data_IF_741741082364
#
_entry.id   IF_741741082364
#
_cell.length_a   1.000
_cell.length_b   1.000
_cell.length_c   1.000
_cell.angle_alpha   90.00
_cell.angle_beta   90.00
_cell.angle_gamma   90.00
#
_symmetry.space_group_name_H-M   'P 1'
#
loop_
_entity.id
_entity.type
_entity.pdbx_description
1 polymer ?
#
# COMPACT_ATOMS: atom_id res chain seq x y z
N UNK A 1 18.34 21.35 -20.91
CA UNK A 1 18.94 20.97 -19.97
C UNK A 1 18.91 19.56 -19.58
N UNK A 2 20.13 18.82 -19.50
CA UNK A 2 20.10 17.03 -19.39
C UNK A 2 19.63 17.27 -17.94
N UNK A 3 18.93 16.65 -17.33
CA UNK A 3 18.07 16.60 -15.72
C UNK A 3 19.40 15.05 -15.15
N UNK A 4 20.72 15.35 -15.05
CA UNK A 4 21.94 13.96 -14.70
C UNK A 4 20.33 13.00 -14.07
N UNK A 5 20.15 12.01 -13.88
CA UNK A 5 19.21 11.25 -13.06
C UNK A 5 19.60 11.22 -11.80
N UNK A 6 18.67 11.21 -11.19
CA UNK A 6 19.26 11.56 -9.42
C UNK A 6 19.90 9.96 -9.37
N UNK A 7 21.01 10.47 -8.16
CA UNK A 7 21.37 8.64 -7.88
C UNK A 7 21.63 8.14 -6.67
N UNK A 8 20.31 9.28 -5.57
CA UNK A 8 19.75 8.85 -4.53
C UNK A 8 17.95 8.86 -4.44
N UNK A 9 17.46 7.82 -3.59
CA UNK A 9 16.46 8.61 -2.75
C UNK A 9 16.24 9.67 -1.96
N UNK A 10 15.51 10.47 -1.29
CA UNK A 10 15.39 11.39 -0.70
C UNK A 10 14.42 11.82 0.25
N UNK A 11 14.29 11.41 1.20
CA UNK A 11 12.80 11.61 2.21
C UNK A 11 13.45 13.07 2.70
N UNK A 12 12.39 13.77 2.63
CA UNK A 12 12.18 15.70 3.21
C UNK A 12 11.22 15.70 4.10
N UNK A 13 10.97 16.32 5.06
CA UNK A 13 10.08 16.70 6.17
C UNK A 13 9.39 17.81 4.96
N UNK A 14 8.22 17.95 4.42
CA UNK A 14 7.30 18.67 3.57
C UNK A 14 6.61 19.71 4.47
N UNK A 15 6.77 20.15 5.60
CA UNK A 15 6.82 20.92 6.88
C UNK A 15 7.61 21.71 6.74
N UNK A 16 9.33 21.06 7.41
CA UNK A 16 10.01 22.08 7.47
C UNK A 16 10.96 22.05 6.33
N UNK A 17 11.15 21.26 5.50
CA UNK A 17 11.92 21.14 4.22
C UNK A 17 13.44 20.47 4.76
N UNK A 18 13.76 20.20 6.39
CA UNK A 18 14.10 19.30 6.70
C UNK A 18 14.85 18.05 5.62
N UNK A 19 15.76 17.31 5.32
CA UNK A 19 16.03 16.14 4.68
C UNK A 19 16.39 15.20 5.82
N UNK A 20 15.68 14.32 5.78
CA UNK A 20 15.29 13.33 6.99
C UNK A 20 16.39 12.05 6.17
N UNK A 21 16.44 11.81 5.07
CA UNK A 21 17.40 10.50 4.68
C UNK A 21 17.30 10.66 3.54
N UNK A 22 18.39 10.23 3.04
CA UNK A 22 19.24 10.17 1.78
C UNK A 22 19.67 8.48 1.73
N UNK A 23 18.95 8.01 0.86
CA UNK A 23 19.62 6.35 -0.01
C UNK A 23 20.01 6.03 -0.85
N UNK A 24 20.96 5.47 -1.42
CA UNK A 24 21.25 5.21 -2.96
C UNK A 24 20.75 4.05 -3.12
N UNK A 25 20.52 4.43 -4.57
CA UNK A 25 19.69 3.47 -5.72
C UNK A 25 20.47 2.38 -5.35
N UNK A 26 19.56 0.65 -4.97
CA UNK A 26 20.10 -0.39 -5.19
C UNK A 26 20.96 -0.60 -6.75
N UNK A 27 22.43 -1.13 -6.24
CA UNK A 27 23.25 -1.33 -7.63
C UNK A 27 22.44 -3.00 -7.74
N UNK A 28 23.39 -3.37 -9.22
CA UNK A 28 22.91 -4.91 -9.31
C UNK A 28 23.31 -5.98 -8.27
N UNK A 29 24.18 -5.56 -7.78
CA UNK A 29 24.64 -7.01 -6.46
C UNK A 29 23.05 -6.63 -5.28
N UNK A 30 22.98 -5.65 -5.24
CA UNK A 30 22.03 -5.31 -3.78
C UNK A 30 20.06 -5.98 -4.63
N UNK A 31 19.92 -5.63 -6.16
CA UNK A 31 19.08 -6.98 -6.56
C UNK A 31 19.09 -8.22 -6.95
N UNK A 32 19.92 -8.74 -7.12
CA UNK A 32 20.20 -10.14 -7.09
C UNK A 32 20.06 -10.66 -5.51
N UNK A 33 21.07 -10.25 -4.78
CA UNK A 33 20.81 -10.51 -3.36
C UNK A 33 19.41 -10.44 -2.67
N UNK A 34 18.61 -9.47 -3.22
CA UNK A 34 17.60 -9.53 -2.96
C UNK A 34 16.20 -9.96 -3.66
N UNK A 35 16.51 -10.83 -5.01
CA UNK A 35 16.22 -11.70 -5.44
C UNK A 35 16.05 -13.26 -4.82
N UNK A 36 17.55 -13.10 -4.78
CA UNK A 36 18.04 -14.99 -4.07
C UNK A 36 17.24 -14.88 -3.17
N UNK A 37 17.17 -14.08 -1.93
CA UNK A 37 16.46 -14.13 -0.43
C UNK A 37 15.15 -14.01 -0.57
N UNK A 38 14.37 -13.85 -1.68
CA UNK A 38 13.06 -13.53 -2.15
C UNK A 38 12.24 -14.96 -2.15
N UNK A 39 13.55 -15.41 -3.25
CA UNK A 39 13.21 -16.76 -3.97
C UNK A 39 13.20 -18.09 -2.93
N UNK A 40 14.44 -17.83 -2.29
CA UNK A 40 14.49 -18.85 -0.93
C UNK A 40 13.06 -18.70 0.10
N UNK A 41 13.30 -17.53 0.59
CA UNK A 41 11.96 -17.35 1.65
C UNK A 41 10.95 -18.10 1.15
N UNK A 42 10.44 -17.20 -0.37
CA UNK A 42 9.13 -18.18 -1.28
C UNK A 42 9.41 -19.45 -0.89
N UNK A 43 9.80 -20.26 -0.93
CA UNK A 43 10.29 -21.83 -1.06
C UNK A 43 9.90 -22.64 -0.16
N UNK A 44 10.54 -21.77 0.94
CA UNK A 44 10.42 -22.47 2.37
C UNK A 44 8.92 -22.05 3.21
N UNK A 45 8.69 -20.75 2.54
CA UNK A 45 7.61 -20.58 3.37
C UNK A 45 6.18 -21.11 2.51
N UNK A 46 6.26 -21.40 1.27
CA UNK A 46 5.09 -21.92 0.81
C UNK A 46 4.60 -23.51 1.02
N UNK A 47 5.70 -23.93 1.55
CA UNK A 47 5.51 -25.08 2.64
C UNK A 47 4.98 -25.32 4.05
N UNK A 48 4.45 -24.32 4.37
CA UNK A 48 4.35 -23.89 6.12
C UNK A 48 2.51 -24.06 5.68
N UNK A 49 1.93 -24.19 7.05
CA UNK A 49 0.74 -24.64 7.15
C UNK A 49 0.10 -22.96 7.20
N UNK A 50 -1.22 -23.12 6.74
CA UNK A 50 -2.05 -21.44 6.70
C UNK A 50 -2.53 -21.03 7.70
N UNK A 51 -2.59 -22.33 8.60
CA UNK A 51 -2.75 -21.09 9.99
C UNK A 51 -1.53 -20.76 10.77
N UNK A 52 -0.58 -21.33 10.78
CA UNK A 52 0.91 -21.06 10.91
C UNK A 52 1.11 -19.64 10.81
N UNK A 53 0.60 -19.70 9.16
CA UNK A 53 0.44 -18.23 8.47
C UNK A 53 -0.16 -17.08 9.15
N UNK A 54 -1.17 -17.64 9.58
CA UNK A 54 -2.27 -16.69 10.07
C UNK A 54 -2.13 -16.66 11.42
N UNK A 55 -1.30 -17.26 12.44
CA UNK A 55 -0.53 -16.77 13.42
C UNK A 55 0.34 -15.69 12.91
N UNK A 56 1.51 -16.07 12.29
CA UNK A 56 2.10 -14.88 11.76
C UNK A 56 1.59 -13.51 11.19
N UNK A 57 0.75 -13.43 10.91
CA UNK A 57 0.09 -12.72 10.58
C UNK A 57 -0.20 -11.43 11.83
N UNK A 58 -1.26 -12.22 12.56
CA UNK A 58 -1.29 -11.52 14.40
C UNK A 58 -0.15 -11.21 14.85
N UNK A 59 1.15 -11.94 14.75
CA UNK A 59 2.65 -11.27 15.44
C UNK A 59 2.72 -9.72 14.42
N UNK A 60 2.07 -9.72 13.12
CA UNK A 60 2.70 -8.75 12.86
C UNK A 60 2.01 -7.78 13.19
N UNK A 61 0.86 -7.70 13.44
CA UNK A 61 -0.61 -6.81 14.04
C UNK A 61 0.08 -6.26 15.36
N UNK A 62 0.49 -6.92 15.86
CA UNK A 62 1.46 -6.80 17.93
C UNK A 62 2.61 -6.03 17.63
N UNK A 63 3.37 -6.49 16.58
CA UNK A 63 4.77 -5.90 16.73
C UNK A 63 4.25 -4.56 15.62
N UNK A 64 3.25 -4.26 14.93
CA UNK A 64 2.74 -2.77 14.35
C UNK A 64 1.99 -2.01 15.76
N UNK A 65 1.34 -2.31 16.99
CA UNK A 65 1.11 -1.70 17.83
C UNK A 65 1.91 -1.37 18.46
N UNK A 66 2.96 -2.10 18.91
CA UNK A 66 4.05 -1.91 19.88
C UNK A 66 5.05 -1.05 19.24
N UNK A 67 5.04 -0.53 18.33
CA UNK A 67 5.81 0.47 17.26
C UNK A 67 5.05 1.77 16.57
N UNK A 68 3.65 1.90 17.31
CA UNK A 68 2.24 2.65 16.62
C UNK A 68 2.61 4.07 16.83
N UNK A 69 3.34 4.83 17.78
CA UNK A 69 4.21 5.77 17.55
C UNK A 69 5.10 6.91 16.69
N UNK A 70 5.93 5.39 16.95
CA UNK A 70 6.89 5.69 16.22
C UNK A 70 7.05 5.71 14.51
N UNK A 71 6.09 4.18 14.13
CA UNK A 71 5.58 4.99 12.75
C UNK A 71 4.64 5.68 12.51
N UNK A 72 3.87 6.49 12.92
CA UNK A 72 3.00 7.52 13.12
C UNK A 72 3.85 8.63 12.65
N UNK A 73 4.54 9.14 14.00
CA UNK A 73 6.24 10.36 13.49
C UNK A 73 6.18 10.32 12.59
N UNK A 74 7.05 8.84 12.29
CA UNK A 74 7.82 8.80 11.07
C UNK A 74 6.88 9.00 9.54
N UNK A 75 5.72 8.41 9.29
CA UNK A 75 4.47 8.40 8.43
C UNK A 75 4.42 10.55 7.97
N UNK A 76 4.17 11.08 9.58
CA UNK A 76 3.51 12.76 9.46
C UNK A 76 4.59 13.42 8.79
N UNK A 77 6.05 12.51 9.44
CA UNK A 77 7.42 13.76 8.98
C UNK A 77 7.89 13.49 7.68
N UNK A 78 7.49 12.14 6.99
CA UNK A 78 7.63 11.82 5.30
C UNK A 78 6.81 12.47 4.48
N UNK A 79 5.85 12.55 5.30
CA UNK A 79 4.57 12.97 4.18
C UNK A 79 3.52 14.17 4.33
N UNK A 80 3.54 14.72 5.52
CA UNK A 80 2.82 15.86 5.84
C UNK A 80 1.76 15.52 6.39
N UNK A 81 1.45 14.10 6.65
CA UNK A 81 -0.04 13.61 7.32
C UNK A 81 -0.44 14.38 8.65
N UNK A 82 -1.02 14.42 9.13
CA UNK A 82 -1.85 14.91 10.31
C UNK A 82 -1.13 13.90 11.41
N UNK A 83 -1.09 13.87 12.33
CA UNK A 83 -0.39 12.76 13.60
C UNK A 83 -1.43 11.93 13.99
N UNK A 84 -3.33 12.44 14.21
CA UNK A 84 -3.91 11.74 14.06
C UNK A 84 -4.55 10.59 12.97
N UNK A 85 -4.08 11.05 12.10
CA UNK A 85 -4.34 10.56 10.95
C UNK A 85 -3.62 9.19 10.74
N UNK A 86 -2.15 9.54 11.02
CA UNK A 86 -0.79 8.71 10.91
C UNK A 86 -1.51 7.81 12.01
N UNK A 87 -2.11 7.74 13.06
CA UNK A 87 -1.98 7.42 14.26
C UNK A 87 -3.04 6.16 13.53
N UNK A 88 -4.16 6.46 13.07
CA UNK A 88 -5.67 5.74 12.26
C UNK A 88 -5.21 5.06 11.23
N UNK A 89 -3.91 5.50 10.83
CA UNK A 89 -3.25 4.49 9.75
C UNK A 89 -2.73 3.76 10.10
N UNK A 90 -2.06 3.49 11.10
CA UNK A 90 -1.37 2.41 12.03
C UNK A 90 -2.08 1.44 12.52
N UNK A 91 -3.12 1.85 13.03
CA UNK A 91 -4.45 1.23 13.46
C UNK A 91 -5.01 0.62 12.56
N UNK A 92 -5.14 0.98 11.69
CA UNK A 92 -5.98 0.06 10.40
C UNK A 92 -5.10 -0.83 9.86
N UNK A 93 -3.82 -0.83 9.74
CA UNK A 93 -2.99 -1.64 8.90
C UNK A 93 -2.89 -3.09 10.19
N UNK A 94 -2.95 -2.53 11.80
CA UNK A 94 -3.14 -3.79 12.59
C UNK A 94 -3.70 -4.24 12.82
N UNK A 95 -5.20 -4.04 12.42
CA UNK A 95 -6.83 -4.38 12.52
C UNK A 95 -6.66 -5.19 11.13
N UNK A 96 -6.03 -4.78 10.15
CA UNK A 96 -6.29 -5.31 9.09
C UNK A 96 -5.57 -7.14 9.16
N UNK A 97 -4.27 -6.60 9.71
CA UNK A 97 -3.40 -8.28 10.09
C UNK A 97 -4.90 -9.29 11.19
N UNK A 98 -5.20 -8.49 12.21
CA UNK A 98 -6.17 -9.50 13.38
C UNK A 98 -7.56 -10.14 11.89
N UNK A 99 -7.85 -9.50 11.44
CA UNK A 99 -9.12 -9.75 10.80
C UNK A 99 -9.05 -11.11 9.37
N UNK A 100 -7.19 -11.06 9.09
CA UNK A 100 -7.09 -12.05 8.38
C UNK A 100 -6.50 -13.34 9.20
N UNK A 101 -7.03 -13.22 10.54
CA UNK A 101 -7.64 -15.03 11.19
C UNK A 101 -8.20 -15.89 10.38
N UNK A 102 -9.35 -14.85 9.72
CA UNK A 102 -10.27 -15.81 8.99
C UNK A 102 -9.75 -16.21 7.69
N UNK A 103 -8.52 -16.16 7.57
CA UNK A 103 -8.18 -16.07 6.06
C UNK A 103 -7.75 -17.55 5.97
N UNK A 104 -7.51 -18.22 6.58
CA UNK A 104 -7.80 -19.60 6.27
C UNK A 104 -9.07 -20.29 5.99
N UNK A 105 -9.99 -20.12 6.20
CA UNK A 105 -11.66 -20.16 5.85
C UNK A 105 -11.61 -19.96 4.20
N UNK A 106 -10.91 -18.68 4.01
CA UNK A 106 -11.11 -17.78 2.54
C UNK A 106 -10.15 -18.97 1.27
N UNK A 107 -9.28 -19.73 1.75
CA UNK A 107 -8.30 -20.43 0.72
C UNK A 107 -8.56 -21.78 0.94
N UNK A 108 -9.66 -22.53 1.37
CA UNK A 108 -10.37 -23.68 1.64
C UNK A 108 -10.69 -24.16 -0.07
N UNK A 109 -9.63 -25.33 -0.62
CA UNK A 109 -10.70 -26.12 -1.60
C UNK A 109 -11.55 -25.93 -2.10
N UNK A 110 -12.88 -25.61 -2.71
CA UNK A 110 -13.92 -25.26 -3.67
C UNK A 110 -14.63 -26.68 -4.68
N UNK A 111 -15.53 -27.31 -4.25
CA UNK A 111 -16.02 -28.41 -5.22
C UNK A 111 -16.49 -27.59 -6.36
N UNK A 112 -16.07 -28.61 -7.54
CA UNK A 112 -16.87 -28.28 -8.74
C UNK A 112 -18.03 -28.40 -8.52
N UNK A 113 -18.31 -27.38 -9.72
CA UNK A 113 -20.06 -27.73 -10.30
C UNK A 113 -19.98 -28.84 -11.05
N UNK A 114 -18.99 -29.95 -11.80
CA UNK A 114 -19.17 -30.40 -12.58
C UNK A 114 -19.66 -31.68 -12.10
N UNK A 115 -20.92 -32.48 -12.85
CA UNK A 115 -21.26 -33.42 -12.44
C UNK A 115 -20.87 -34.63 -12.43
N UNK A 116 -20.77 -35.22 -11.93
CA UNK A 116 -20.09 -36.78 -11.79
C UNK A 116 -18.53 -36.97 -11.71
N UNK A 117 -17.90 -35.44 -11.21
CA UNK A 117 -16.45 -35.90 -11.05
C UNK A 117 -15.81 -35.52 -9.95
N UNK A 118 -14.69 -35.67 -8.87
CA UNK A 118 -14.52 -35.48 -8.09
C UNK A 118 -13.36 -34.32 -8.27
N UNK A 119 -13.65 -33.01 -8.17
CA UNK A 119 -13.17 -32.23 -8.74
C UNK A 119 -13.18 -30.95 -7.41
N UNK A 120 -12.22 -30.65 -7.37
CA UNK A 120 -11.44 -29.09 -6.71
C UNK A 120 -11.23 -28.24 -7.39
N UNK A 121 -11.07 -26.79 -7.03
CA UNK A 121 -10.73 -25.50 -6.69
C UNK A 121 -9.73 -25.57 -6.04
N UNK A 122 -8.59 -25.26 -5.96
CA UNK A 122 -7.19 -25.36 -5.11
C UNK A 122 -7.02 -23.89 -4.98
N UNK A 123 -6.09 -23.28 -4.02
CA UNK A 123 -5.71 -22.25 -3.95
C UNK A 123 -4.04 -22.44 -3.98
N UNK A 124 -3.30 -22.13 -4.96
CA UNK A 124 -1.79 -22.22 -4.33
C UNK A 124 -0.90 -21.11 -4.81
N UNK A 125 0.37 -20.70 -3.69
CA UNK A 125 1.19 -19.83 -3.90
C UNK A 125 1.52 -19.78 -5.33
N UNK A 126 1.32 -18.54 -5.69
CA UNK A 126 2.24 -18.00 -7.21
C UNK A 126 3.80 -17.79 -7.18
N UNK A 127 4.36 -17.30 -6.15
CA UNK A 127 5.26 -16.83 -6.24
C UNK A 127 5.84 -15.84 -5.48
N UNK A 128 7.01 -14.95 -5.38
CA UNK A 128 7.38 -13.72 -5.05
C UNK A 128 6.90 -12.17 -5.71
N UNK A 129 5.94 -11.71 -5.20
CA UNK A 129 5.10 -10.68 -6.06
C UNK A 129 6.48 -9.49 -5.92
N UNK A 130 6.49 -8.45 -6.93
CA UNK A 130 6.63 -7.30 -6.66
C UNK A 130 5.59 -6.40 -6.66
N UNK A 131 6.18 -5.51 -5.55
CA UNK A 131 5.22 -4.63 -4.86
C UNK A 131 5.30 -3.33 -5.10
N UNK A 132 5.05 -1.64 -5.91
CA UNK A 132 5.45 -0.95 -6.11
C UNK A 132 4.44 -0.05 -5.33
N UNK A 133 4.89 0.61 -4.59
CA UNK A 133 3.39 1.52 -3.66
C UNK A 133 4.05 2.82 -3.46
N UNK A 134 3.17 3.23 -3.17
CA UNK A 134 3.01 5.19 -3.31
C UNK A 134 3.71 5.72 -1.70
N UNK A 135 3.53 6.87 -1.61
CA UNK A 135 3.80 7.59 -0.48
C UNK A 135 2.64 7.76 0.24
N UNK A 136 1.73 8.28 -0.50
CA UNK A 136 0.68 8.87 0.56
C UNK A 136 -0.22 8.19 1.50
N UNK A 137 -0.16 6.92 1.76
CA UNK A 137 -0.43 5.61 2.81
C UNK A 137 0.53 4.35 2.99
N UNK A 138 1.97 4.95 3.41
CA UNK A 138 2.56 4.60 3.31
C UNK A 138 3.19 3.33 3.89
N UNK A 139 1.98 3.05 4.83
CA UNK A 139 1.95 1.76 5.63
C UNK A 139 1.10 1.02 5.32
N UNK A 140 -0.17 1.59 5.06
CA UNK A 140 -1.27 1.23 4.53
C UNK A 140 -1.39 0.33 3.22
N UNK A 141 -1.00 1.10 1.94
CA UNK A 141 -0.75 0.12 0.85
C UNK A 141 -0.15 -0.70 0.53
N UNK A 142 0.98 -0.75 1.24
CA UNK A 142 1.87 -1.86 1.48
C UNK A 142 1.32 -3.05 2.57
N UNK A 143 0.82 -3.10 3.38
CA UNK A 143 -0.10 -4.06 4.50
C UNK A 143 -1.28 -4.27 3.60
N UNK A 144 -2.02 -3.62 3.09
CA UNK A 144 -3.24 -4.07 2.26
C UNK A 144 -3.01 -4.89 0.86
N UNK A 145 -1.67 -5.41 0.70
CA UNK A 145 -1.31 -6.11 0.10
C UNK A 145 0.04 -6.58 0.03
N UNK A 146 0.15 -6.62 1.62
CA UNK A 146 1.11 -8.02 2.19
C UNK A 146 1.21 -8.93 3.34
N UNK A 147 0.03 -8.30 3.64
CA UNK A 147 -1.04 -9.40 4.80
C UNK A 147 -1.61 -10.39 3.93
N UNK A 148 -2.58 -10.43 3.05
CA UNK A 148 -2.75 -11.33 2.05
C UNK A 148 -2.40 -12.21 0.96
N UNK A 149 -0.78 -11.93 0.49
CA UNK A 149 0.25 -12.18 -0.59
C UNK A 149 0.64 -13.46 0.58
N UNK A 150 1.00 -12.75 1.65
CA UNK A 150 1.42 -13.47 2.91
C UNK A 150 0.98 -14.40 3.62
N UNK A 151 -0.21 -14.23 3.70
CA UNK A 151 -1.18 -15.87 3.85
C UNK A 151 -1.41 -16.83 2.96
N UNK A 152 -1.49 -16.19 1.98
CA UNK A 152 -1.89 -17.55 0.56
C UNK A 152 -0.35 -18.04 0.11
N UNK A 153 0.42 -17.61 0.96
CA UNK A 153 1.75 -18.62 1.04
C UNK A 153 2.87 -17.61 -0.32
N UNK A 154 2.74 -16.57 -0.44
CA UNK A 154 4.11 -15.71 -1.37
C UNK A 154 4.50 -15.39 -0.44
N UNK A 155 5.82 -15.12 -1.55
CA UNK A 155 6.65 -13.94 -1.29
C UNK A 155 6.24 -12.68 -1.41
N UNK A 156 6.61 -11.66 -0.93
CA UNK A 156 6.70 -10.07 -0.94
C UNK A 156 7.67 -9.39 -1.00
N UNK A 157 8.40 -8.80 -2.18
CA UNK A 157 9.14 -7.68 -2.22
C UNK A 157 8.78 -6.08 -2.35
N UNK A 158 8.92 -5.57 -1.36
CA UNK A 158 9.00 -3.81 -1.69
C UNK A 158 9.58 -2.60 -2.66
N UNK A 159 9.08 -2.33 -3.33
CA UNK A 159 9.95 -1.01 -4.26
C UNK A 159 8.50 0.08 -3.44
N UNK A 160 9.29 0.52 -1.91
CA UNK A 160 8.75 1.88 -1.90
C UNK A 160 8.64 3.08 -3.01
N UNK A 161 8.20 4.37 -2.49
CA UNK A 161 8.09 5.31 -3.00
C UNK A 161 9.55 6.29 -2.50
N UNK A 162 10.40 7.02 -3.21
CA UNK A 162 11.42 7.46 -3.08
C UNK A 162 11.66 8.52 -1.54
N UNK A 163 10.24 8.68 -1.49
CA UNK A 163 10.66 10.01 -0.32
C UNK A 163 10.04 9.09 0.94
N UNK A 164 9.80 7.94 0.97
CA UNK A 164 8.78 7.59 2.68
C UNK A 164 9.82 6.24 2.68
N UNK A 165 11.42 6.20 2.59
CA UNK A 165 12.07 5.38 3.12
C UNK A 165 11.92 5.18 4.04
N UNK A 166 12.30 6.03 5.26
CA UNK A 166 11.63 5.98 6.99
C UNK A 166 10.46 4.47 7.06
N UNK A 167 9.89 5.09 6.29
CA UNK A 167 8.50 4.29 6.47
C UNK A 167 8.75 2.67 6.05
N UNK A 168 9.59 2.52 4.70
CA UNK A 168 10.07 0.69 4.59
C UNK A 168 11.24 0.07 5.16
N UNK A 169 11.95 1.28 6.04
CA UNK A 169 13.12 0.68 6.81
C UNK A 169 11.94 0.11 8.42
N UNK A 170 11.17 1.03 8.71
CA UNK A 170 10.26 0.72 9.83
C UNK A 170 9.34 -0.85 9.53
N UNK A 171 8.66 -0.51 8.34
CA UNK A 171 7.82 -1.73 7.63
C UNK A 171 8.96 -3.15 7.95
N UNK A 172 10.14 -2.39 7.44
CA UNK A 172 10.86 -4.37 7.14
C UNK A 172 11.22 -4.42 8.83
N UNK A 173 11.56 -3.69 10.09
CA UNK A 173 11.73 -3.95 11.25
C UNK A 173 10.52 -4.44 11.93
N UNK A 174 8.91 -4.49 11.49
CA UNK A 174 8.14 -4.87 11.71
C UNK A 174 7.84 -6.18 11.49
N UNK A 175 8.38 -6.45 10.35
CA UNK A 175 8.12 -8.07 9.70
C UNK A 175 9.43 -8.96 10.32
N UNK A 176 9.93 -8.50 10.54
CA UNK A 176 11.05 -8.79 11.73
C UNK A 176 10.90 -9.28 13.01
N UNK A 177 10.37 -7.95 13.93
CA UNK A 177 10.43 -8.33 15.37
C UNK A 177 8.85 -9.27 15.08
N UNK A 178 8.28 -9.35 14.20
CA UNK A 178 6.79 -10.11 13.94
C UNK A 178 7.45 -12.13 13.86
N UNK A 179 8.46 -11.95 13.88
CA UNK A 179 9.65 -13.73 13.67
C UNK A 179 8.92 -13.93 11.93
N UNK A 180 8.75 -12.94 10.94
CA UNK A 180 8.63 -13.36 10.01
C UNK A 180 10.21 -13.81 8.85
N UNK A 181 9.88 -15.12 8.05
CA UNK A 181 11.17 -15.87 7.97
C UNK A 181 11.82 -14.84 7.60
N UNK A 182 13.45 -14.55 6.73
CA UNK A 182 13.93 -14.16 6.33
C UNK A 182 13.68 -14.20 4.24
N UNK A 183 13.09 -13.53 3.68
CA UNK A 183 13.11 -13.34 2.30
C UNK A 183 11.73 -13.53 1.84
N UNK A 184 10.57 -13.84 2.77
CA UNK A 184 9.31 -14.00 2.75
C UNK A 184 8.38 -12.17 2.51
N UNK A 185 8.88 -11.60 3.31
CA UNK A 185 8.81 -9.90 3.12
C UNK A 185 10.48 -9.32 3.28
N UNK A 186 10.35 -8.55 1.63
CA UNK A 186 12.01 -7.63 1.66
C UNK A 186 11.49 -6.66 1.28
N UNK A 187 12.44 -5.17 1.35
CA UNK A 187 12.28 -4.30 0.30
C UNK A 187 13.43 -3.72 -0.02
N UNK A 188 13.66 -2.91 -1.44
CA UNK A 188 14.49 -2.80 -2.25
C UNK A 188 14.47 -1.09 -2.51
N UNK A 189 15.39 -0.20 -2.19
CA UNK A 189 15.32 1.00 -2.64
C UNK A 189 15.76 1.08 -4.20
N UNK A 190 15.46 0.47 -5.28
CA UNK A 190 15.25 0.68 -7.03
C UNK A 190 14.74 1.92 -7.37
N UNK A 191 15.68 2.19 -8.13
CA UNK A 191 15.16 3.02 -9.06
C UNK A 191 14.24 2.45 -10.25
N UNK A 192 13.80 3.07 -11.47
CA UNK A 192 13.00 2.18 -12.28
C UNK A 192 14.14 1.18 -13.25
N UNK A 193 15.24 1.65 -13.58
CA UNK A 193 15.96 0.42 -14.67
C UNK A 193 15.82 -0.58 -13.24
N UNK A 194 16.30 -0.57 -12.03
CA UNK A 194 16.00 -1.46 -10.95
C UNK A 194 15.16 -2.82 -11.43
N UNK A 195 13.50 -1.27 -11.16
CA UNK A 195 12.77 -1.97 -11.29
C UNK A 195 12.20 -3.07 -12.45
N UNK A 196 12.75 -2.37 -13.86
CA UNK A 196 12.58 -3.01 -14.98
C UNK A 196 13.39 -4.23 -15.08
N UNK A 197 14.43 -4.37 -14.58
CA UNK A 197 15.16 -5.46 -14.40
C UNK A 197 14.69 -6.40 -13.32
N UNK A 198 13.64 -6.16 -12.54
CA UNK A 198 13.02 -7.09 -11.62
C UNK A 198 12.20 -8.09 -11.74
N UNK A 199 10.90 -6.78 -12.78
CA UNK A 199 10.05 -7.10 -13.46
C UNK A 199 10.15 -8.17 -14.62
N UNK A 200 11.17 -8.33 -15.20
CA UNK A 200 12.14 -9.42 -16.34
C UNK A 200 11.96 -10.78 -15.74
N UNK A 201 12.82 -11.02 -14.28
CA UNK A 201 13.15 -12.11 -13.53
C UNK A 201 12.14 -13.25 -12.96
N UNK A 202 13.01 -14.28 -13.70
CA UNK A 202 11.80 -15.41 -13.32
C UNK A 202 11.57 -15.67 -11.75
N UNK A 203 12.12 -15.41 -11.36
CA UNK A 203 11.66 -15.58 -9.58
C UNK A 203 10.52 -14.62 -8.81
N UNK A 204 10.43 -13.44 -10.27
CA UNK A 204 9.04 -12.50 -10.03
C UNK A 204 7.99 -13.19 -10.05
N UNK A 205 6.83 -13.76 -10.21
CA UNK A 205 5.92 -13.91 -10.26
C UNK A 205 4.91 -13.30 -10.89
N UNK A 206 4.36 -12.32 -10.22
CA UNK A 206 3.77 -11.17 -10.26
C UNK A 206 3.68 -9.52 -9.96
N UNK A 207 3.56 -8.55 -10.39
CA UNK A 207 3.38 -7.06 -10.06
C UNK A 207 2.17 -6.72 -9.65
N UNK A 208 2.42 -5.96 -8.22
CA UNK A 208 1.22 -5.25 -7.44
C UNK A 208 1.34 -3.80 -8.02
N UNK A 209 0.61 -2.73 -7.98
CA UNK A 209 1.38 -1.35 -8.27
C UNK A 209 0.06 -0.73 -7.78
N UNK A 210 0.34 0.56 -6.81
CA UNK A 210 0.18 1.63 -6.36
C UNK A 210 0.40 2.45 -6.68
N UNK A 211 -0.20 3.72 -7.95
CA UNK A 211 0.12 4.74 -8.16
C UNK A 211 -0.55 5.63 -9.34
N UNK A 212 0.45 6.31 -10.04
CA UNK A 212 0.01 7.20 -11.16
C UNK A 212 -0.11 6.55 -12.24
N UNK A 213 -1.70 6.75 -13.07
CA UNK A 213 -1.61 6.22 -14.37
C UNK A 213 -0.44 5.78 -15.23
N UNK A 214 0.32 6.70 -15.29
CA UNK A 214 1.28 6.81 -16.27
C UNK A 214 2.36 5.64 -15.41
N UNK A 215 2.74 5.69 -14.29
CA UNK A 215 3.30 4.41 -13.82
C UNK A 215 2.20 2.62 -13.96
N UNK A 216 1.36 3.06 -13.67
CA UNK A 216 0.60 1.69 -13.92
C UNK A 216 0.31 1.00 -15.17
N UNK A 217 0.25 2.41 -16.36
CA UNK A 217 0.78 1.75 -17.76
C UNK A 217 2.04 1.16 -18.05
N UNK A 218 3.01 2.13 -17.67
CA UNK A 218 4.64 2.05 -17.79
C UNK A 218 5.07 0.65 -17.18
N UNK A 219 4.46 -0.18 -16.32
CA UNK A 219 4.68 -1.24 -15.39
C UNK A 219 3.18 -2.91 -15.98
N UNK A 220 2.18 -2.16 -16.29
CA UNK A 220 1.43 -2.71 -16.64
C UNK A 220 1.90 -3.73 -18.00
N UNK A 221 2.42 -2.38 -18.98
CA UNK A 221 3.13 -2.95 -20.30
C UNK A 221 4.19 -4.46 -20.51
N UNK A 222 5.39 -3.56 -19.18
CA UNK A 222 6.64 -4.58 -18.78
C UNK A 222 6.22 -5.76 -18.42
N UNK A 223 4.50 -5.85 -17.41
CA UNK A 223 4.59 -6.85 -17.13
C UNK A 223 4.15 -7.81 -18.05
N UNK A 224 3.00 -7.12 -18.62
CA UNK A 224 2.79 -8.48 -19.88
C UNK A 224 3.53 -8.93 -21.07
N UNK A 225 4.16 -8.14 -21.58
CA UNK A 225 5.94 -8.20 -22.28
C UNK A 225 6.22 -9.89 -21.15
N UNK A 226 6.52 -9.65 -19.97
CA UNK A 226 6.98 -10.84 -19.29
C UNK A 226 6.18 -11.96 -18.95
N UNK A 227 4.77 -11.66 -19.48
CA UNK A 227 3.58 -12.66 -18.90
C UNK A 227 3.24 -12.92 -17.81
N UNK A 228 3.30 -11.64 -17.13
CA UNK A 228 3.45 -11.66 -15.44
C UNK A 228 1.81 -11.59 -15.01
N UNK A 229 1.19 -11.53 -14.19
CA UNK A 229 -0.07 -10.94 -13.55
C UNK A 229 0.08 -9.49 -12.96
N UNK A 230 -0.85 -8.49 -13.37
CA UNK A 230 -0.21 -7.43 -13.08
C UNK A 230 -1.73 -6.91 -12.25
N UNK A 231 -1.38 -6.61 -10.81
CA UNK A 231 -2.88 -6.17 -10.38
C UNK A 231 -2.25 -4.79 -10.33
N UNK A 232 -2.94 -3.41 -10.71
CA UNK A 232 -3.80 -1.95 -10.75
C UNK A 232 -4.18 -1.33 -10.14
N UNK A 233 -3.49 -0.35 -8.86
CA UNK A 233 -4.20 0.24 -8.19
C UNK A 233 -4.21 1.92 -8.41
N UNK A 234 -4.80 2.14 -9.39
CA UNK A 234 -4.55 3.58 -9.93
C UNK A 234 -5.31 5.00 -9.43
N UNK A 235 -4.98 6.10 -9.71
CA UNK A 235 -5.58 7.23 -9.61
C UNK A 235 -7.01 7.40 -10.65
N UNK A 236 -7.62 8.26 -9.78
CA UNK A 236 -9.36 8.10 -10.15
C UNK A 236 -10.03 9.64 -9.95
N UNK A 237 -10.82 9.87 -10.06
CA UNK A 237 -11.79 11.39 -10.14
C UNK A 237 -13.25 10.77 -9.49
N UNK A 238 -13.97 10.29 -8.23
CA UNK A 238 -14.90 9.59 -7.99
C UNK A 238 -15.85 10.70 -7.87
N UNK A 239 -16.53 10.50 -8.21
CA UNK A 239 -18.00 11.82 -8.08
C UNK A 239 -18.56 11.35 -6.70
N UNK A 240 -18.84 12.83 -5.92
CA UNK A 240 -19.63 12.67 -4.49
C UNK A 240 -21.39 13.45 -5.45
N UNK A 241 -22.27 12.44 -5.46
CA UNK A 241 -23.57 13.13 -5.66
C UNK A 241 -24.50 13.44 -4.49
N UNK A 242 -24.73 14.73 -4.43
CA UNK A 242 -25.87 15.11 -3.56
C UNK A 242 -27.21 15.41 -4.32
N UNK A 243 -28.57 14.71 -3.76
CA UNK A 243 -29.78 14.98 -4.42
C UNK A 243 -30.45 15.37 -3.49
N UNK A 244 -31.63 16.04 -4.07
CA UNK A 244 -32.31 17.09 -3.05
C UNK A 244 -33.01 16.98 -2.03
N UNK A 245 -32.94 15.44 -2.10
CA UNK A 245 -33.82 14.34 -0.65
C UNK A 245 -32.72 14.56 0.41
N UNK A 246 -31.33 14.81 0.13
CA UNK A 246 -30.38 14.68 0.87
C UNK A 246 -30.40 15.04 2.53
N UNK A 247 -29.82 14.67 3.27
CA UNK A 247 -29.29 15.29 4.61
C UNK A 247 -28.25 16.39 4.66
N UNK A 248 -28.51 17.74 4.12
CA UNK A 248 -27.61 18.54 3.84
C UNK A 248 -26.24 18.48 5.04
N UNK A 249 -26.64 18.54 6.20
CA UNK A 249 -25.50 18.22 7.16
C UNK A 249 -24.76 17.06 7.15
N UNK A 250 -25.42 16.03 7.01
CA UNK A 250 -24.54 14.55 6.76
C UNK A 250 -23.66 14.37 5.91
N UNK A 251 -24.32 15.02 4.78
CA UNK A 251 -23.46 15.40 3.35
C UNK A 251 -22.57 16.22 3.09
N UNK A 252 -22.42 17.63 3.97
CA UNK A 252 -21.29 18.48 4.06
C UNK A 252 -20.60 17.65 4.58
N UNK A 253 -20.52 16.92 5.67
CA UNK A 253 -20.07 16.34 6.93
C UNK A 253 -19.20 15.45 5.84
N UNK A 254 -20.09 14.71 5.12
CA UNK A 254 -19.22 13.85 4.68
C UNK A 254 -18.53 14.10 3.15
N UNK A 255 -18.61 14.92 2.86
CA UNK A 255 -17.87 15.99 1.58
C UNK A 255 -16.68 16.50 2.13
N UNK A 256 -16.86 17.24 3.22
CA UNK A 256 -15.59 17.35 3.77
C UNK A 256 -14.67 16.20 4.16
N UNK A 257 -14.86 15.59 4.82
CA UNK A 257 -14.21 14.42 5.38
C UNK A 257 -13.65 13.65 3.87
N UNK A 258 -14.31 13.32 2.93
CA UNK A 258 -13.75 12.68 1.86
C UNK A 258 -13.04 13.57 0.88
N UNK A 259 -13.14 14.61 1.20
CA UNK A 259 -12.08 15.94 0.51
C UNK A 259 -10.98 15.82 1.03
N UNK A 260 -10.57 16.06 2.09
CA UNK A 260 -9.77 16.95 2.97
C UNK A 260 -8.66 15.98 3.64
N UNK A 261 -9.24 14.37 3.47
CA UNK A 261 -8.65 13.34 4.48
C UNK A 261 -7.64 13.40 3.82
N UNK A 262 -6.02 13.43 4.76
CA UNK A 262 -4.91 13.22 4.50
C UNK A 262 -4.04 14.31 3.27
N UNK A 263 -5.00 15.55 4.13
CA UNK A 263 -4.75 16.85 2.80
C UNK A 263 -4.96 16.86 1.18
N UNK A 264 -6.10 15.86 1.35
CA UNK A 264 -6.86 15.45 -0.43
C UNK A 264 -5.73 14.80 -0.92
N UNK A 265 -4.85 14.17 -0.25
CA UNK A 265 -3.73 13.24 -0.82
C UNK A 265 -4.37 11.44 -0.78
N UNK A 266 -5.64 11.48 -1.56
CA UNK A 266 -6.10 10.08 -1.30
C UNK A 266 -6.83 9.68 -2.89
N UNK A 267 -6.24 8.75 -3.60
CA UNK A 267 -7.23 8.38 -5.01
C UNK A 267 -8.65 8.26 -4.66
N UNK A 268 -9.64 7.93 -3.96
CA UNK A 268 -10.77 7.64 -3.65
C UNK A 268 -11.24 9.12 -3.23
N UNK A 269 -10.49 9.94 -2.96
CA UNK A 269 -10.69 11.54 -2.36
C UNK A 269 -12.07 11.94 -3.58
N UNK A 270 -13.24 12.68 -3.03
CA UNK A 270 -14.08 13.36 -3.77
C UNK A 270 -13.48 14.84 -4.56
N UNK A 271 -13.22 14.54 -5.88
CA UNK A 271 -13.10 15.15 -7.13
C UNK A 271 -13.92 16.22 -7.30
N UNK A 272 -14.67 15.41 -7.58
CA UNK A 272 -15.91 16.25 -8.60
C UNK A 272 -17.50 16.25 -7.54
N UNK A 273 -18.06 16.91 -7.40
CA UNK A 273 -19.13 17.55 -6.68
C UNK A 273 -20.47 17.32 -7.70
N UNK A 274 -21.60 16.69 -8.05
CA UNK A 274 -22.62 16.52 -8.69
C UNK A 274 -23.62 16.76 -7.84
N UNK A 275 -24.32 18.16 -7.67
CA UNK A 275 -25.05 18.07 -6.92
C UNK A 275 -26.65 19.12 -7.43
N UNK A 276 -27.64 18.39 -7.11
CA UNK A 276 -28.93 18.64 -8.29
C UNK A 276 -29.19 19.99 -7.71
N UNK A 277 -30.10 20.87 -8.60
CA UNK A 277 -30.13 22.09 -8.41
C UNK A 277 -30.75 22.49 -7.69
N UNK A 278 -31.52 22.05 -6.55
CA UNK A 278 -32.85 22.38 -5.67
C UNK A 278 -31.71 22.83 -4.60
N UNK A 279 -30.99 21.45 -4.15
CA UNK A 279 -30.16 21.57 -2.47
C UNK A 279 -28.52 22.37 -2.94
N UNK A 280 -28.07 23.01 -3.85
CA UNK A 280 -26.75 23.10 -4.75
C UNK A 280 -26.35 24.65 -3.96
N UNK A 281 -26.99 24.99 -3.80
CA UNK A 281 -26.65 26.49 -3.53
C UNK A 281 -26.54 26.49 -1.92
N UNK A 282 -27.12 26.09 -1.07
CA UNK A 282 -27.46 25.69 0.42
C UNK A 282 -26.28 24.72 1.15
N UNK A 283 -25.82 23.50 -0.05
CA UNK A 283 -24.65 22.56 0.23
C UNK A 283 -23.48 23.03 -0.33
N UNK A 284 -23.47 23.89 -1.11
CA UNK A 284 -22.46 24.61 -1.66
C UNK A 284 -21.81 25.94 -0.27
N UNK A 285 -23.00 27.04 0.14
CA UNK A 285 -22.30 27.93 1.30
C UNK A 285 -22.17 26.71 2.73
N UNK A 286 -22.40 26.16 2.67
CA UNK A 286 -22.08 25.17 3.90
C UNK A 286 -20.68 24.41 3.84
N UNK A 287 -21.12 23.76 2.92
CA UNK A 287 -19.47 23.20 2.43
C UNK A 287 -18.19 23.91 2.52
N UNK A 288 -18.33 25.30 2.22
CA UNK A 288 -17.46 26.37 1.91
C UNK A 288 -16.61 26.63 3.46
N UNK A 289 -18.23 26.99 4.00
CA UNK A 289 -17.82 27.62 5.38
C UNK A 289 -17.10 26.45 6.79
N UNK A 290 -17.52 24.91 6.02
CA UNK A 290 -17.20 24.11 6.96
C UNK A 290 -15.63 23.10 6.60
N UNK A 291 -15.46 23.84 5.27
CA UNK A 291 -14.11 23.77 4.89
C UNK A 291 -12.77 24.85 5.25
N UNK A 292 -13.55 25.87 5.17
CA UNK A 292 -12.84 27.50 5.66
C UNK A 292 -12.64 27.21 7.65
N UNK A 293 -13.02 26.19 8.00
CA UNK A 293 -13.03 25.98 9.49
C UNK A 293 -12.16 25.00 9.88
N UNK A 294 -11.68 24.46 8.58
CA UNK A 294 -10.01 22.97 9.05
C UNK A 294 -9.05 24.35 9.58
N UNK A 295 -8.97 23.96 11.01
CA UNK A 295 -7.85 24.07 11.03
C UNK A 295 -6.00 23.26 10.54
N UNK A 296 -5.22 24.52 10.24
CA UNK A 296 -4.44 24.43 9.57
C UNK A 296 -3.27 24.00 11.16
N UNK A 297 -3.05 22.76 11.24
CA UNK A 297 -1.84 22.82 12.39
C UNK A 297 -0.54 22.46 11.59
N UNK A 298 0.62 23.19 12.65
CA UNK A 298 1.70 22.74 12.14
C UNK A 298 1.86 21.06 12.47
N UNK A 299 2.49 20.10 11.80
CA UNK A 299 3.16 19.02 12.37
C UNK A 299 4.39 19.06 13.44
N UNK A 300 4.07 18.32 14.56
CA UNK A 300 5.60 18.65 15.37
C UNK A 300 6.40 17.85 14.56
#
# INVERSE_FOLDING_TARGET
MTITPATHAISINPATGEQLSVLPWAGADDIENALQLAAAGFRDWRETNIDYRAEKLRDIGKALRARSEEMAQMITRETGKPINQARAEVAKSANLCDWYEHGPAMLKAEPTLVENQQAVIEYRPLGTILAIMPWNFPLWQVMRGAVPIILAGNGYLLKHAPNVMGCAQLIAQVFKDAGIPQGVYGWLNADNDGVSQMIKDSRIAAVTVTGSVRAGAAIGAQAGAALKKCVLELGGSDPFIVLNDADLELAVKAAVAGRYQNTGQVCAAAKRFIIEEGIASAFTERFVAAAAAIENGRSP
#
